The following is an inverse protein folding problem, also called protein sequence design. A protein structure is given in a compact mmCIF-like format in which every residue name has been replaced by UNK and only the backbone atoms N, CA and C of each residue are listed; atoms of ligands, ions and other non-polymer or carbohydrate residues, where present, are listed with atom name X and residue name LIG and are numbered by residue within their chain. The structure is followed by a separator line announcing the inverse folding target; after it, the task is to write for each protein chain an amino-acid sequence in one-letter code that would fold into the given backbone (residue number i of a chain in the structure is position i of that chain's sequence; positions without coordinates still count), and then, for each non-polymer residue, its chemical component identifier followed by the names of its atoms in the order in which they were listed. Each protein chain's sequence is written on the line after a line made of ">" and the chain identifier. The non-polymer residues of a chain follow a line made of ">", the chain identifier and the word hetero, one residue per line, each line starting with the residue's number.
data_IF_451948055151
#
_entry.id   IF_451948055151
#
_cell.length_a   1.000
_cell.length_b   1.000
_cell.length_c   1.000
_cell.angle_alpha   90.00
_cell.angle_beta   90.00
_cell.angle_gamma   90.00
#
_symmetry.space_group_name_H-M   'P 1'
#
loop_
_entity.id
_entity.type
_entity.pdbx_description
1 polymer ?
#
# COMPACT_ATOMS: atom_id res chain seq x y z
N UNK A 1 9.01 -20.01 -18.69
CA UNK A 1 8.05 -19.23 -18.26
C UNK A 1 8.38 -17.83 -19.30
N UNK A 2 7.48 -17.34 -20.56
CA UNK A 2 7.62 -16.18 -21.32
C UNK A 2 8.60 -15.35 -20.54
N UNK A 3 9.74 -14.53 -20.36
CA UNK A 3 9.95 -13.01 -19.89
C UNK A 3 8.97 -12.42 -20.06
N UNK A 4 8.14 -12.10 -20.53
CA UNK A 4 6.80 -10.99 -19.94
C UNK A 4 5.74 -11.17 -20.07
N UNK A 5 5.43 -13.05 -19.26
CA UNK A 5 4.61 -13.19 -18.72
C UNK A 5 4.28 -12.73 -16.95
N UNK A 6 3.14 -12.63 -17.02
CA UNK A 6 3.06 -12.08 -15.35
C UNK A 6 1.62 -13.05 -15.22
N UNK A 7 1.02 -13.04 -13.55
CA UNK A 7 0.03 -14.39 -13.47
C UNK A 7 -0.97 -12.92 -13.12
N UNK A 8 -0.90 -12.28 -12.20
CA UNK A 8 -1.81 -11.15 -12.43
C UNK A 8 -3.01 -11.47 -13.60
N UNK A 9 -2.87 -10.95 -14.91
CA UNK A 9 -4.02 -10.62 -15.22
C UNK A 9 -4.84 -12.01 -15.86
N UNK A 10 -3.76 -13.47 -15.22
CA UNK A 10 -4.53 -14.70 -15.87
C UNK A 10 -5.51 -14.72 -13.90
N UNK A 11 -5.26 -14.33 -12.47
CA UNK A 11 -6.27 -15.07 -12.14
C UNK A 11 -6.58 -13.93 -10.88
N UNK A 12 -5.87 -12.28 -10.96
CA UNK A 12 -6.58 -11.91 -10.27
C UNK A 12 -7.14 -10.04 -10.75
N UNK A 13 -8.13 -9.89 -9.87
CA UNK A 13 -9.08 -8.82 -10.17
C UNK A 13 -8.56 -7.67 -9.03
N UNK A 14 -8.43 -6.12 -8.89
CA UNK A 14 -8.48 -5.11 -8.36
C UNK A 14 -8.78 -4.26 -8.76
N UNK A 15 -9.55 -3.63 -7.78
CA UNK A 15 -10.64 -2.18 -7.47
C UNK A 15 -10.25 -1.54 -7.10
N UNK A 16 -10.24 0.20 -8.04
CA UNK A 16 -9.87 1.07 -7.11
C UNK A 16 -10.99 1.90 -6.02
N UNK A 17 -10.89 2.43 -5.24
CA UNK A 17 -11.80 2.97 -4.55
C UNK A 17 -12.82 3.36 -5.04
N UNK A 18 -13.20 3.86 -6.45
CA UNK A 18 -14.45 3.98 -6.78
C UNK A 18 -15.27 2.75 -7.42
N UNK A 19 -14.67 1.50 -6.97
CA UNK A 19 -15.19 0.40 -7.90
C UNK A 19 -14.56 0.22 -9.54
N UNK A 20 -13.25 1.07 -10.16
CA UNK A 20 -13.35 0.99 -11.11
C UNK A 20 -12.27 -0.69 -11.19
N UNK A 21 -12.08 -1.36 -12.63
CA UNK A 21 -11.43 -2.53 -12.68
C UNK A 21 -9.84 -2.15 -13.02
N UNK A 22 -9.20 -2.78 -11.96
CA UNK A 22 -7.55 -2.86 -12.49
C UNK A 22 -7.16 -4.40 -12.55
N UNK A 23 -6.10 -4.75 -13.22
CA UNK A 23 -5.69 -5.66 -13.47
C UNK A 23 -4.61 -6.45 -12.67
N UNK A 24 -4.04 -5.27 -11.85
CA UNK A 24 -3.00 -5.36 -10.38
C UNK A 24 -2.97 -3.57 -9.72
N UNK A 25 -2.50 -3.38 -8.92
CA UNK A 25 -2.17 -2.61 -8.24
C UNK A 25 -0.85 -1.41 -9.03
N UNK A 26 -0.03 -2.62 -9.80
CA UNK A 26 0.88 -1.90 -10.35
C UNK A 26 0.69 -0.79 -11.79
N UNK A 27 -0.28 -1.10 -12.11
CA UNK A 27 -0.70 -0.82 -13.11
C UNK A 27 -0.96 0.70 -13.92
N UNK A 28 -0.43 1.33 -15.12
CA UNK A 28 -0.37 2.57 -15.43
C UNK A 28 -1.89 3.27 -14.70
N UNK A 29 -2.16 3.72 -14.06
CA UNK A 29 -3.75 4.58 -13.20
C UNK A 29 -4.03 5.73 -14.86
N UNK A 30 -3.48 5.91 -15.68
CA UNK A 30 -3.94 6.56 -16.90
C UNK A 30 -4.89 5.60 -18.07
N UNK A 31 -4.47 4.40 -18.00
CA UNK A 31 -4.77 2.98 -18.40
C UNK A 31 -5.97 2.19 -17.70
N UNK A 32 -7.71 2.62 -17.82
CA UNK A 32 -8.64 2.30 -17.12
C UNK A 32 -9.01 0.89 -17.72
N UNK A 33 -9.28 -0.23 -17.61
CA UNK A 33 -9.95 -1.21 -18.10
C UNK A 33 -11.42 -0.29 -18.63
N UNK A 34 -11.82 -0.59 -20.38
CA UNK A 34 -13.02 -0.01 -21.04
C UNK A 34 -13.70 -1.34 -21.61
N UNK A 35 -15.30 -1.04 -21.47
CA UNK A 35 -16.30 -1.55 -22.70
C UNK A 35 -16.67 -0.55 -23.04
N UNK A 36 -16.73 -0.78 -24.71
CA UNK A 36 -17.52 0.15 -25.29
C UNK A 36 -17.44 1.67 -25.29
N UNK A 37 -16.10 2.24 -24.75
CA UNK A 37 -15.45 3.41 -24.19
C UNK A 37 -16.22 3.80 -22.58
N UNK A 38 -16.66 3.07 -22.06
CA UNK A 38 -17.17 2.93 -20.70
C UNK A 38 -16.00 2.16 -20.04
N UNK A 39 -15.66 3.02 -18.72
CA UNK A 39 -14.64 2.68 -17.65
C UNK A 39 -15.79 1.07 -16.90
N UNK A 40 -14.82 -0.14 -17.13
CA UNK A 40 -15.52 -1.62 -16.20
C UNK A 40 -15.18 -0.52 -14.75
N UNK A 41 -16.23 -1.00 -14.15
CA UNK A 41 -16.88 -0.92 -12.92
C UNK A 41 -17.26 -2.12 -11.90
N UNK A 42 -17.02 -2.92 -10.50
CA UNK A 42 -17.86 -3.76 -10.46
C UNK A 42 -18.98 -3.45 -9.79
N UNK A 43 -19.20 -2.21 -9.70
CA UNK A 43 -20.77 -1.82 -9.11
C UNK A 43 -21.94 -2.34 -10.43
N UNK A 44 -21.22 -2.29 -11.37
CA UNK A 44 -21.55 -2.21 -12.55
C UNK A 44 -21.90 -2.99 -13.82
N UNK A 45 -21.13 -3.86 -14.29
CA UNK A 45 -20.58 -5.03 -15.03
C UNK A 45 -20.94 -6.40 -14.66
N UNK A 46 -20.66 -7.03 -14.81
CA UNK A 46 -20.73 -8.67 -14.42
C UNK A 46 -19.26 -9.20 -13.98
N UNK A 47 -19.22 -10.14 -13.64
CA UNK A 47 -17.54 -10.49 -13.52
C UNK A 47 -16.99 -10.93 -14.73
N UNK A 48 -18.15 -11.94 -15.62
CA UNK A 48 -17.91 -12.21 -16.66
C UNK A 48 -18.10 -11.14 -17.78
N UNK A 49 -18.50 -9.97 -17.75
CA UNK A 49 -18.32 -9.44 -18.85
C UNK A 49 -17.00 -8.84 -18.56
N UNK A 50 -16.45 -8.29 -17.38
CA UNK A 50 -15.48 -7.73 -16.80
C UNK A 50 -13.80 -8.67 -17.08
N UNK A 51 -14.13 -10.05 -16.62
CA UNK A 51 -13.02 -10.85 -16.88
C UNK A 51 -13.05 -11.22 -18.35
N UNK A 52 -13.71 -11.13 -19.34
CA UNK A 52 -13.49 -11.42 -20.70
C UNK A 52 -13.63 -10.27 -21.41
N UNK A 53 -13.60 -9.27 -21.18
CA UNK A 53 -13.26 -7.85 -21.58
C UNK A 53 -12.39 -7.73 -23.04
N UNK A 54 -12.45 -6.66 -24.29
CA UNK A 54 -11.17 -7.06 -24.51
C UNK A 54 -10.00 -6.18 -24.55
N UNK A 55 -10.41 -5.94 -23.37
CA UNK A 55 -9.16 -4.84 -22.56
C UNK A 55 -8.01 -5.85 -22.21
N UNK A 56 -8.77 -7.20 -21.11
CA UNK A 56 -8.69 -8.06 -20.43
C UNK A 56 -7.67 -9.07 -21.32
N UNK A 57 -8.87 -9.44 -22.47
CA UNK A 57 -7.99 -10.62 -23.61
C UNK A 57 -7.07 -9.72 -23.69
N UNK A 58 -6.87 -8.90 -24.34
CA UNK A 58 -6.00 -8.18 -24.57
C UNK A 58 -4.58 -8.12 -24.18
N UNK A 59 -4.73 -7.84 -23.41
CA UNK A 59 -3.22 -8.17 -22.36
C UNK A 59 -2.71 -9.61 -22.02
N UNK A 60 -3.65 -10.24 -22.00
CA UNK A 60 -3.39 -11.83 -21.74
C UNK A 60 -2.54 -12.35 -23.33
N UNK A 61 -3.17 -11.67 -24.46
CA UNK A 61 -2.85 -12.37 -25.73
C UNK A 61 -1.19 -11.61 -26.06
N UNK A 62 -1.13 -10.40 -25.54
CA UNK A 62 0.37 -9.83 -26.09
C UNK A 62 1.23 -10.25 -24.96
N UNK A 63 0.82 -10.36 -23.09
CA UNK A 63 1.89 -11.48 -22.61
C UNK A 63 2.22 -13.08 -23.18
N UNK A 64 1.15 -13.61 -23.72
CA UNK A 64 1.44 -15.38 -24.07
C UNK A 64 2.28 -14.83 -25.67
N UNK A 65 2.06 -13.86 -26.42
CA UNK A 65 2.34 -13.90 -27.99
C UNK A 65 4.40 -12.94 -27.46
N UNK A 66 4.66 -12.74 -25.68
CA UNK A 66 5.80 -12.17 -25.80
C UNK A 66 5.98 -10.78 -25.62
N UNK A 67 5.34 -10.11 -25.77
CA UNK A 67 4.79 -8.80 -26.12
C UNK A 67 4.63 -7.74 -24.56
N UNK A 68 5.29 -6.68 -24.89
CA UNK A 68 5.19 -6.19 -23.09
C UNK A 68 3.78 -5.09 -22.88
N UNK A 69 3.19 -5.68 -22.63
CA UNK A 69 1.28 -4.38 -22.83
C UNK A 69 1.49 -2.98 -22.21
N UNK A 70 1.52 -2.28 -22.78
CA UNK A 70 1.73 -0.96 -21.87
C UNK A 70 0.89 -0.93 -20.51
N UNK A 71 -0.35 -1.17 -20.62
CA UNK A 71 -1.01 -1.16 -19.37
C UNK A 71 0.18 -1.47 -17.52
N UNK A 72 0.60 -2.86 -18.28
CA UNK A 72 2.14 -3.08 -17.68
C UNK A 72 3.25 -2.09 -17.88
N UNK A 73 3.37 -0.80 -18.18
CA UNK A 73 4.61 -0.33 -18.27
C UNK A 73 5.31 0.12 -17.13
N UNK A 74 4.93 0.31 -16.11
CA UNK A 74 5.29 0.70 -14.65
C UNK A 74 6.29 -0.62 -14.23
N UNK A 75 6.35 -1.83 -14.63
CA UNK A 75 7.04 -3.42 -14.16
C UNK A 75 8.05 -3.14 -15.26
N UNK A 76 7.54 -2.86 -16.86
CA UNK A 76 8.93 -2.96 -17.36
C UNK A 76 10.38 -1.57 -17.27
N UNK A 77 9.35 -0.84 -16.84
CA UNK A 77 10.44 0.55 -16.53
C UNK A 77 11.25 0.25 -15.64
N UNK A 78 10.74 -0.36 -14.76
CA UNK A 78 11.40 -0.70 -13.27
C UNK A 78 12.68 -1.79 -13.90
N UNK A 79 11.78 -2.98 -14.30
CA UNK A 79 12.84 -4.24 -14.71
C UNK A 79 13.95 -3.57 -15.95
N UNK A 80 13.83 -2.88 -16.88
CA UNK A 80 14.77 -1.63 -17.58
C UNK A 80 16.04 -1.31 -16.67
N UNK A 81 15.56 -0.94 -15.54
CA UNK A 81 16.72 -0.36 -14.60
C UNK A 81 17.07 -1.34 -13.89
N UNK A 82 17.03 -2.78 -13.80
CA UNK A 82 17.45 -3.90 -12.81
C UNK A 82 16.35 -3.75 -11.48
N UNK A 83 15.78 -3.01 -11.16
CA UNK A 83 15.02 -3.13 -10.21
C UNK A 83 13.87 -4.12 -10.17
N UNK A 84 13.69 -4.68 -9.04
CA UNK A 84 12.53 -6.13 -9.05
C UNK A 84 11.29 -5.73 -9.52
N UNK A 85 10.40 -5.52 -10.10
CA UNK A 85 8.87 -5.25 -10.23
C UNK A 85 8.45 -6.27 -9.29
N UNK A 86 6.74 -5.44 -9.31
CA UNK A 86 5.28 -6.45 -8.60
C UNK A 86 5.54 -7.71 -9.33
N UNK A 87 5.80 -7.66 -11.15
CA UNK A 87 5.47 -9.01 -11.72
C UNK A 87 6.20 -9.59 -11.70
N UNK A 88 7.74 -9.73 -11.16
CA UNK A 88 8.14 -10.81 -10.55
C UNK A 88 8.28 -11.02 -9.41
N UNK A 89 8.23 -10.21 -8.34
CA UNK A 89 7.38 -10.74 -7.09
C UNK A 89 6.02 -11.50 -6.89
N UNK A 90 5.26 -11.58 -7.50
CA UNK A 90 4.41 -11.96 -7.51
C UNK A 90 3.91 -13.76 -7.14
N UNK A 91 5.04 -14.04 -8.02
CA UNK A 91 5.21 -15.74 -7.57
C UNK A 91 5.94 -16.30 -6.41
N UNK A 92 6.03 -14.76 -5.73
CA UNK A 92 6.67 -14.92 -4.36
C UNK A 92 5.73 -14.74 -3.29
N UNK A 93 4.41 -13.91 -3.73
CA UNK A 93 3.27 -13.68 -2.76
C UNK A 93 3.31 -15.26 -1.93
N UNK A 94 2.56 -15.51 -0.51
CA UNK A 94 1.92 -16.32 -0.32
C UNK A 94 0.70 -16.44 -0.51
N UNK A 95 0.20 -15.41 -0.73
CA UNK A 95 -1.55 -15.53 -1.13
C UNK A 95 -1.71 -16.06 -2.65
N UNK A 96 -0.57 -16.07 -3.36
CA UNK A 96 -0.57 -16.56 -4.79
C UNK A 96 0.36 -17.74 -5.05
N UNK A 97 0.44 -18.55 -3.93
CA UNK A 97 0.96 -20.24 -3.82
C UNK A 97 0.15 -20.85 -4.63
N UNK A 98 -0.86 -21.04 -4.88
CA UNK A 98 -1.81 -21.74 -5.68
C UNK A 98 -1.32 -21.04 -6.99
N UNK A 99 -1.27 -20.80 -7.49
CA UNK A 99 -0.79 -20.13 -8.92
C UNK A 99 0.77 -20.34 -9.23
N UNK A 100 1.85 -20.34 -8.43
CA UNK A 100 3.28 -21.21 -8.41
C UNK A 100 3.76 -22.17 -8.92
N UNK A 101 4.22 -21.99 -10.45
CA UNK A 101 4.30 -23.32 -11.05
C UNK A 101 3.29 -23.36 -12.34
N UNK A 102 2.20 -22.62 -12.30
CA UNK A 102 1.56 -22.77 -13.17
C UNK A 102 1.35 -21.66 -14.38
N UNK A 103 1.41 -21.96 -15.84
CA UNK A 103 1.26 -21.15 -16.83
C UNK A 103 -0.25 -21.37 -17.32
N UNK A 104 -0.67 -19.86 -17.12
CA UNK A 104 -2.05 -20.01 -17.81
C UNK A 104 -2.20 -19.40 -19.71
N UNK A 105 -2.53 -20.55 -20.27
CA UNK A 105 -2.11 -20.31 -21.52
C UNK A 105 -3.21 -19.82 -22.72
N UNK A 106 -4.38 -19.73 -21.54
CA UNK A 106 -6.00 -19.60 -22.75
C UNK A 106 -5.87 -17.56 -22.14
N UNK A 107 -6.47 -16.85 -23.52
CA UNK A 107 -6.96 -16.31 -23.44
C UNK A 107 -8.11 -15.61 -22.87
N UNK A 108 -9.06 -16.53 -22.42
CA UNK A 108 -10.16 -17.00 -21.47
C UNK A 108 -9.98 -17.90 -20.46
N UNK A 109 -9.28 -17.42 -18.86
CA UNK A 109 -9.12 -18.41 -18.35
C UNK A 109 -10.25 -18.99 -17.49
N UNK A 110 -9.85 -19.63 -16.31
CA UNK A 110 -11.09 -19.72 -15.40
C UNK A 110 -11.48 -18.34 -14.83
N UNK A 111 -12.06 -18.27 -13.96
CA UNK A 111 -13.19 -17.05 -13.38
C UNK A 111 -11.38 -16.67 -12.65
N UNK A 112 -11.56 -14.82 -11.82
CA UNK A 112 -10.41 -15.23 -10.76
C UNK A 112 -10.27 -15.92 -9.81
N UNK A 113 -9.39 -16.21 -9.30
CA UNK A 113 -9.12 -17.43 -8.03
C UNK A 113 -8.64 -15.79 -7.02
N UNK A 114 -8.47 -14.63 -7.28
CA UNK A 114 -7.73 -13.24 -6.23
C UNK A 114 -8.42 -12.30 -6.66
N UNK A 115 -8.75 -11.61 -5.60
CA UNK A 115 -9.08 -10.69 -5.79
C UNK A 115 -8.45 -9.33 -4.81
N UNK A 116 -8.69 -8.32 -5.36
CA UNK A 116 -7.93 -7.09 -4.04
C UNK A 116 -9.31 -6.34 -4.65
N UNK A 117 -9.96 -5.58 -2.93
CA UNK A 117 -10.72 -5.12 -2.58
C UNK A 117 -10.63 -3.56 -2.33
N UNK A 118 -10.98 -2.28 -2.61
CA UNK A 118 -10.83 -1.44 -1.78
C UNK A 118 -12.26 -0.25 -2.27
N UNK A 119 -12.81 -1.03 -0.96
CA UNK A 119 -14.17 -0.68 -0.69
C UNK A 119 -14.73 1.13 -0.09
N UNK A 120 -14.75 2.00 -1.31
CA UNK A 120 -14.90 3.26 -0.88
C UNK A 120 -13.56 4.15 -0.79
N UNK A 121 -13.69 5.48 -0.01
CA UNK A 121 -12.38 5.77 0.42
C UNK A 121 -12.79 6.26 2.42
N UNK A 122 -13.17 5.62 2.77
CA UNK A 122 -13.69 5.68 4.35
C UNK A 122 -12.62 5.59 5.09
N UNK A 123 -11.59 6.41 5.52
CA UNK A 123 -10.85 5.95 6.70
C UNK A 123 -10.67 7.45 7.55
N UNK A 124 -9.78 6.54 8.84
CA UNK A 124 -10.30 7.54 10.19
C UNK A 124 -8.95 8.39 9.99
N UNK A 125 -8.19 8.47 9.53
CA UNK A 125 -6.47 8.93 9.15
C UNK A 125 -6.29 10.19 8.20
N UNK A 126 -5.71 11.10 8.68
CA UNK A 126 -5.15 12.00 7.21
C UNK A 126 -3.47 12.10 7.37
N UNK A 127 -2.86 11.35 6.86
CA UNK A 127 -1.29 10.83 6.69
C UNK A 127 -1.36 11.35 5.58
N UNK A 128 0.11 12.15 6.09
CA UNK A 128 0.48 13.07 4.67
C UNK A 128 1.28 12.63 3.63
N UNK A 129 1.50 11.81 3.19
CA UNK A 129 1.36 10.81 1.96
C UNK A 129 0.22 10.49 0.85
N UNK A 130 -1.08 10.38 1.78
CA UNK A 130 -1.90 10.36 1.52
C UNK A 130 -2.92 11.29 0.57
N UNK A 131 -4.06 10.81 -0.23
CA UNK A 131 -4.82 12.36 -1.42
C UNK A 131 -6.19 11.45 -1.03
N UNK A 132 -7.25 12.41 -1.38
CA UNK A 132 -8.62 12.26 -0.83
C UNK A 132 -9.35 11.39 -1.62
N UNK A 133 -8.83 10.76 -2.58
CA UNK A 133 -9.45 9.79 -2.98
C UNK A 133 -9.51 8.16 -2.17
N UNK A 134 -8.05 8.43 -1.30
CA UNK A 134 -8.20 7.22 -0.51
C UNK A 134 -8.39 7.44 0.87
N UNK A 135 -9.15 8.76 1.27
CA UNK A 135 -9.43 9.25 3.25
C UNK A 135 -10.65 10.17 2.59
N UNK A 136 -11.77 9.98 3.08
CA UNK A 136 -12.31 10.98 3.14
C UNK A 136 -12.18 12.05 4.20
N UNK A 137 -11.36 11.94 5.42
CA UNK A 137 -11.21 12.92 6.00
C UNK A 137 -10.51 14.01 5.45
N UNK A 138 -9.23 13.25 4.51
CA UNK A 138 -8.27 14.31 4.08
C UNK A 138 -9.46 14.88 2.61
N UNK A 139 -10.05 15.01 2.44
CA UNK A 139 -10.77 15.37 1.03
C UNK A 139 -12.03 16.32 2.05
N UNK A 140 -12.70 16.55 3.31
CA UNK A 140 -12.79 17.29 4.37
C UNK A 140 -12.13 18.25 4.54
N UNK A 141 -10.51 17.67 5.22
CA UNK A 141 -9.32 18.72 5.11
C UNK A 141 -9.28 19.62 4.20
N UNK A 142 -9.01 18.79 3.31
CA UNK A 142 -8.54 19.84 2.00
C UNK A 142 -10.13 20.70 1.38
N UNK A 143 -11.17 20.63 1.47
CA UNK A 143 -12.02 21.70 1.34
C UNK A 143 -12.22 22.18 2.29
N UNK A 144 -11.54 22.20 3.08
CA UNK A 144 -11.36 23.68 4.66
C UNK A 144 -10.31 24.08 4.12
N UNK A 145 -9.21 24.04 3.44
CA UNK A 145 -7.65 24.49 3.59
C UNK A 145 -7.71 24.76 1.88
N UNK A 146 -8.84 24.36 0.72
CA UNK A 146 -7.77 24.43 -0.62
C UNK A 146 -7.73 25.86 -0.97
N UNK A 147 -8.00 27.43 -0.68
CA UNK A 147 -8.38 28.05 -0.70
C UNK A 147 -7.07 29.28 0.32
N UNK A 148 -6.67 28.59 0.81
CA UNK A 148 -5.83 28.92 1.94
C UNK A 148 -4.30 28.26 1.76
N UNK A 149 -3.89 27.53 1.11
CA UNK A 149 -2.98 27.04 0.44
C UNK A 149 -1.86 27.82 -0.61
N UNK A 150 -0.94 27.22 -0.91
CA UNK A 150 -0.22 27.94 -2.13
C UNK A 150 -0.80 27.80 -3.29
N UNK A 151 -0.56 28.65 -4.44
CA UNK A 151 -1.59 28.14 -5.54
C UNK A 151 -1.09 26.75 -6.29
N UNK A 152 0.02 26.57 -6.09
CA UNK A 152 0.45 25.14 -6.82
C UNK A 152 -0.54 23.97 -5.91
N UNK A 153 -0.06 23.90 -5.01
CA UNK A 153 -0.93 23.02 -3.60
C UNK A 153 -2.68 23.35 -4.03
N UNK A 154 -3.15 24.57 -4.37
CA UNK A 154 -4.66 24.71 -4.52
C UNK A 154 -5.00 23.72 -5.81
N UNK A 155 -4.54 23.95 -6.75
CA UNK A 155 -4.23 23.13 -8.15
C UNK A 155 -4.65 21.56 -8.18
N UNK A 156 -3.59 21.23 -6.97
CA UNK A 156 -3.33 19.96 -6.83
C UNK A 156 -4.61 19.50 -6.54
N UNK A 157 -4.65 20.40 -5.01
CA UNK A 157 -6.19 19.32 -3.98
C UNK A 157 -7.33 19.91 -5.38
N UNK A 158 -7.83 21.08 -5.48
CA UNK A 158 -9.16 21.14 -6.28
C UNK A 158 -9.14 20.04 -7.16
N UNK A 159 -8.17 19.50 -8.28
CA UNK A 159 -8.09 18.68 -9.10
C UNK A 159 -8.38 17.13 -8.33
N UNK A 160 -8.04 16.93 -7.46
CA UNK A 160 -8.35 15.52 -6.60
C UNK A 160 -9.86 15.83 -5.85
N UNK A 161 -9.99 17.24 -5.63
CA UNK A 161 -11.92 17.53 -4.73
C UNK A 161 -12.59 17.15 -5.91
N UNK A 162 -12.09 17.56 -7.25
CA UNK A 162 -13.10 17.77 -8.17
C UNK A 162 -13.50 16.08 -8.93
N UNK A 163 -12.61 15.28 -8.00
CA UNK A 163 -12.37 13.81 -8.62
C UNK A 163 -13.16 13.03 -7.58
N UNK A 164 -12.98 13.54 -6.70
CA UNK A 164 -13.83 13.15 -4.74
C UNK A 164 -15.14 13.39 -5.22
N UNK A 165 -16.14 14.36 -5.76
CA UNK A 165 -17.28 14.88 -5.89
C UNK A 165 -17.60 13.65 -7.04
N UNK A 166 -17.60 13.16 -8.17
CA UNK A 166 -18.08 12.43 -8.86
C UNK A 166 -17.91 11.00 -8.64
N UNK A 167 -16.79 10.54 -7.74
CA UNK A 167 -16.93 9.16 -7.71
C UNK A 167 -18.05 8.40 -6.93
N UNK A 168 -18.79 7.27 -6.93
CA UNK A 168 -19.48 7.02 -6.50
C UNK A 168 -18.82 6.25 -4.97
N UNK A 169 -18.69 6.25 -3.90
CA UNK A 169 -18.13 5.95 -2.80
C UNK A 169 -18.05 4.80 -1.96
N UNK A 170 -19.58 4.25 -2.56
CA UNK A 170 -20.40 3.02 -2.24
C UNK A 170 -21.36 2.01 -2.92
N UNK A 171 -20.18 2.19 -4.67
CA UNK A 171 -20.83 1.18 -5.52
C UNK A 171 -20.34 -0.28 -5.06
N UNK A 172 -19.77 -1.06 -4.17
CA UNK A 172 -20.20 -2.40 -3.42
C UNK A 172 -21.54 -2.32 -2.70
N UNK A 173 -22.69 -1.15 -2.77
CA UNK A 173 -23.56 -1.83 -2.70
C UNK A 173 -24.53 -2.14 -3.78
N UNK A 174 -24.06 -2.55 -4.77
CA UNK A 174 -24.99 -2.35 -5.85
C UNK A 174 -24.91 -3.76 -6.14
N UNK A 175 -26.04 -4.70 -6.30
CA UNK A 175 -26.34 -5.93 -6.72
C UNK A 175 -25.57 -6.88 -7.70
N UNK A 176 -25.20 -6.14 -8.42
CA UNK A 176 -24.11 -6.93 -9.60
C UNK A 176 -22.76 -6.80 -8.81
N UNK A 177 -22.04 -6.79 -7.68
CA UNK A 177 -21.03 -6.71 -6.74
C UNK A 177 -21.67 -7.55 -5.90
N UNK A 178 -22.57 -7.96 -5.32
CA UNK A 178 -22.73 -9.16 -5.06
C UNK A 178 -23.38 -10.70 -5.56
N UNK A 179 -23.59 -10.68 -6.34
CA UNK A 179 -23.54 -11.68 -7.28
C UNK A 179 -22.62 -11.88 -7.94
N UNK A 180 -21.11 -10.88 -7.88
CA UNK A 180 -20.22 -11.22 -8.34
C UNK A 180 -19.43 -12.00 -7.23
N UNK A 181 -19.57 -11.48 -5.54
CA UNK A 181 -18.87 -11.93 -4.47
C UNK A 181 -19.35 -13.80 -4.58
N UNK A 182 -20.71 -13.74 -4.57
CA UNK A 182 -21.38 -14.71 -4.52
C UNK A 182 -21.17 -15.90 -4.80
N UNK A 183 -20.56 -15.69 -6.76
CA UNK A 183 -20.14 -16.68 -7.74
C UNK A 183 -18.73 -17.18 -7.59
N UNK A 184 -17.75 -15.96 -6.83
CA UNK A 184 -16.42 -16.31 -6.88
C UNK A 184 -16.00 -17.13 -5.62
N UNK A 185 -16.42 -16.87 -4.33
CA UNK A 185 -16.65 -17.07 -2.80
C UNK A 185 -16.23 -18.74 -3.22
N UNK A 186 -16.68 -19.57 -3.64
CA UNK A 186 -16.54 -20.90 -3.29
C UNK A 186 -15.46 -21.05 -3.81
N UNK A 187 -14.11 -20.38 -4.76
CA UNK A 187 -13.15 -21.20 -5.44
C UNK A 187 -11.72 -20.44 -5.17
N UNK A 188 -12.59 -18.66 -4.38
CA UNK A 188 -11.31 -17.68 -4.47
C UNK A 188 -10.29 -18.69 -3.78
N UNK A 189 -9.24 -18.11 -4.32
CA UNK A 189 -7.78 -18.02 -3.57
C UNK A 189 -7.17 -17.50 -2.45
N UNK A 190 -7.14 -15.76 -2.86
CA UNK A 190 -6.82 -15.14 -2.11
C UNK A 190 -8.22 -13.21 -1.83
N UNK A 191 -8.08 -13.27 -0.88
CA UNK A 191 -8.88 -11.97 -0.90
C UNK A 191 -7.84 -10.87 -0.19
N UNK A 192 -7.82 -9.93 -0.50
CA UNK A 192 -6.81 -8.78 -0.25
C UNK A 192 -7.73 -7.66 0.08
N UNK A 193 -7.94 -7.00 1.02
CA UNK A 193 -8.43 -6.07 1.52
C UNK A 193 -7.74 -5.11 2.14
N UNK A 194 -7.71 -3.71 1.67
CA UNK A 194 -7.09 -2.43 1.50
C UNK A 194 -7.86 -1.10 1.38
N UNK A 195 -7.49 -0.30 1.03
CA UNK A 195 -8.07 0.85 0.41
C UNK A 195 -8.10 2.05 1.22
N UNK A 196 -9.37 2.78 2.01
CA UNK A 196 -8.98 3.66 2.94
C UNK A 196 -8.62 3.07 4.22
N UNK A 197 -9.88 2.38 5.32
CA UNK A 197 -9.32 1.43 6.08
C UNK A 197 -10.24 0.69 6.64
N UNK A 198 -10.43 -0.37 5.80
CA UNK A 198 -10.89 -1.63 5.26
C UNK A 198 -11.89 -2.05 6.70
N UNK A 199 -11.39 -1.99 8.26
CA UNK A 199 -12.08 -2.26 9.33
C UNK A 199 -12.62 -1.34 9.48
N UNK A 200 -13.31 -0.53 8.99
CA UNK A 200 -14.34 0.58 9.28
C UNK A 200 -15.02 0.00 8.10
N UNK A 201 -15.31 -0.68 7.67
CA UNK A 201 -16.34 -1.13 6.43
C UNK A 201 -17.24 -2.18 6.49
N UNK A 202 -18.18 -2.48 7.58
CA UNK A 202 -18.61 -3.26 7.17
C UNK A 202 -19.08 -4.84 6.30
N UNK A 203 -18.94 -4.36 5.31
CA UNK A 203 -19.25 -4.70 3.91
C UNK A 203 -17.79 -5.79 3.64
N UNK A 204 -16.85 -5.02 4.25
CA UNK A 204 -15.75 -6.12 4.30
C UNK A 204 -15.74 -7.33 5.60
N UNK A 205 -16.17 -7.53 6.22
CA UNK A 205 -16.82 -8.48 7.15
C UNK A 205 -17.53 -9.48 6.83
N UNK A 206 -18.71 -8.90 5.67
CA UNK A 206 -20.18 -9.58 5.24
C UNK A 206 -19.27 -10.78 4.25
N UNK A 207 -18.16 -9.94 3.45
CA UNK A 207 -17.72 -10.50 1.96
C UNK A 207 -16.98 -11.88 2.97
N UNK A 208 -16.08 -11.63 3.71
CA UNK A 208 -15.63 -12.62 4.60
C UNK A 208 -16.20 -13.96 4.85
N UNK A 209 -17.73 -13.37 5.45
CA UNK A 209 -18.46 -14.34 6.15
C UNK A 209 -19.05 -15.54 4.56
N UNK A 210 -19.51 -14.53 3.62
CA UNK A 210 -20.10 -14.86 2.79
C UNK A 210 -18.88 -16.00 2.06
N UNK A 211 -17.56 -15.58 1.86
CA UNK A 211 -16.57 -16.92 1.65
C UNK A 211 -16.62 -17.92 2.44
N UNK A 212 -16.68 -18.30 3.67
CA UNK A 212 -16.56 -19.16 4.83
C UNK A 212 -17.93 -19.92 5.05
N UNK A 213 -19.19 -19.18 4.35
CA UNK A 213 -20.82 -19.84 4.41
C UNK A 213 -20.54 -20.60 3.02
N UNK A 214 -19.98 -20.48 1.80
CA UNK A 214 -19.60 -21.26 1.32
C UNK A 214 -18.68 -22.44 0.93
N UNK A 215 -18.53 -22.11 2.80
CA UNK A 215 -17.28 -23.76 2.83
C UNK A 215 -15.68 -23.06 2.68
N UNK A 216 -15.29 -22.19 2.13
CA UNK A 216 -14.15 -22.14 1.81
C UNK A 216 -13.33 -21.26 2.40
N UNK A 217 -12.84 -22.22 3.68
CA UNK A 217 -12.38 -21.37 4.52
C UNK A 217 -10.33 -21.30 4.70
N UNK A 218 -10.19 -22.22 3.03
CA UNK A 218 -8.51 -22.26 2.83
C UNK A 218 -8.33 -21.21 1.71
N UNK A 219 -9.50 -19.84 1.96
CA UNK A 219 -8.76 -18.70 1.02
C UNK A 219 -7.88 -18.13 2.17
N UNK A 220 -6.59 -17.57 1.31
CA UNK A 220 -5.75 -16.71 2.04
C UNK A 220 -6.37 -15.48 2.47
N UNK A 221 -6.11 -15.01 3.51
CA UNK A 221 -6.78 -13.47 3.48
C UNK A 221 -5.72 -12.22 3.62
N UNK A 222 -5.35 -11.54 2.92
CA UNK A 222 -4.68 -10.76 3.18
C UNK A 222 -5.40 -8.80 4.07
N UNK A 223 -4.99 -8.82 4.78
CA UNK A 223 -5.39 -7.49 5.17
C UNK A 223 -4.26 -5.74 5.56
N UNK A 224 -4.31 -4.69 4.61
CA UNK A 224 -3.88 -3.72 5.03
C UNK A 224 -4.48 -3.13 6.20
N UNK A 225 -3.89 -2.48 7.02
CA UNK A 225 -4.34 -1.38 8.11
C UNK A 225 -3.51 -0.79 8.79
N UNK A 226 -3.86 0.32 8.82
CA UNK A 226 -4.05 1.45 9.55
C UNK A 226 -3.37 0.89 11.55
N UNK A 227 -4.21 -0.09 11.61
CA UNK A 227 -3.97 -0.59 13.37
C UNK A 227 -4.58 0.36 13.98
N UNK A 228 -5.72 1.47 14.16
CA UNK A 228 -5.86 2.30 14.92
C UNK A 228 -7.45 2.12 15.54
N UNK A 229 -8.12 1.44 14.51
CA UNK A 229 -9.41 0.95 14.61
C UNK A 229 -9.15 -0.24 14.99
N UNK A 230 -10.13 -0.98 16.16
CA UNK A 230 -10.03 -2.43 16.61
C UNK A 230 -12.03 -2.71 16.69
N UNK A 231 -12.17 -3.60 15.79
CA UNK A 231 -13.74 -4.08 15.77
C UNK A 231 -13.44 -5.44 15.93
N UNK A 232 -14.09 -6.18 16.53
CA UNK A 232 -13.81 -7.77 17.40
C UNK A 232 -14.82 -8.24 16.07
N UNK A 233 -15.93 -7.93 15.21
CA UNK A 233 -16.66 -8.57 14.43
C UNK A 233 -15.55 -9.18 13.45
N UNK A 234 -15.09 -8.27 12.90
CA UNK A 234 -13.97 -7.95 11.58
C UNK A 234 -12.99 -8.97 11.87
N UNK A 235 -11.92 -8.51 13.11
CA UNK A 235 -11.28 -9.63 13.62
C UNK A 235 -11.19 -10.85 13.86
N UNK A 236 -12.39 -11.28 14.15
CA UNK A 236 -12.87 -12.60 14.53
C UNK A 236 -12.73 -13.12 13.64
N UNK A 237 -14.14 -12.79 12.29
CA UNK A 237 -14.69 -13.37 11.40
C UNK A 237 -13.29 -13.66 10.16
N UNK A 238 -12.22 -12.85 10.16
CA UNK A 238 -11.07 -12.80 9.81
C UNK A 238 -10.33 -14.16 10.23
N UNK A 239 -10.20 -14.55 11.43
CA UNK A 239 -9.76 -15.29 12.50
C UNK A 239 -10.11 -16.70 12.24
N UNK A 240 -11.08 -16.66 11.37
CA UNK A 240 -11.93 -18.13 10.97
C UNK A 240 -11.01 -19.01 9.70
N UNK A 241 -10.10 -18.07 8.87
CA UNK A 241 -9.51 -18.91 7.52
C UNK A 241 -8.49 -19.28 8.42
N UNK A 242 -8.31 -20.47 7.60
CA UNK A 242 -7.04 -21.38 7.83
C UNK A 242 -6.24 -20.68 7.66
N UNK A 243 -5.33 -19.21 6.76
CA UNK A 243 -4.11 -18.47 6.46
C UNK A 243 -4.41 -17.65 6.18
N UNK A 244 -3.65 -16.34 6.46
CA UNK A 244 -3.30 -15.17 5.94
C UNK A 244 -2.33 -13.94 6.30
N UNK A 245 -2.46 -12.93 6.20
CA UNK A 245 -1.56 -11.80 6.85
C UNK A 245 -2.15 -10.89 6.94
N UNK A 246 -1.34 -10.21 8.41
CA UNK A 246 -1.77 -8.63 8.35
C UNK A 246 -0.35 -7.84 7.99
N UNK A 247 -1.00 -6.73 7.40
CA UNK A 247 -0.04 -5.80 6.74
C UNK A 247 -0.53 -4.16 7.66
N UNK A 248 0.62 -4.00 8.73
CA UNK A 248 0.48 -3.40 9.54
C UNK A 248 1.51 -1.99 8.91
N UNK A 249 0.60 -0.92 8.72
CA UNK A 249 0.95 0.41 8.59
C UNK A 249 1.93 1.08 9.11
N UNK A 250 2.77 1.34 9.53
CA UNK A 250 3.69 2.03 10.24
C UNK A 250 4.73 2.62 9.45
N UNK A 251 5.07 4.03 9.68
CA UNK A 251 6.08 4.72 8.82
C UNK A 251 7.12 5.17 9.60
N UNK A 252 7.13 5.50 10.99
CA UNK A 252 8.02 5.50 12.56
C UNK A 252 7.73 5.37 13.23
N UNK A 253 8.07 5.56 14.68
CA UNK A 253 7.56 5.22 15.99
C UNK A 253 6.91 6.56 16.73
N UNK A 254 6.28 6.19 17.57
CA UNK A 254 5.63 7.45 18.89
C UNK A 254 4.91 8.95 17.98
N UNK A 255 5.45 9.45 18.37
CA UNK A 255 4.66 11.10 17.87
C UNK A 255 5.55 11.45 16.21
N UNK A 256 6.56 10.69 15.86
CA UNK A 256 7.03 11.02 14.32
C UNK A 256 5.73 9.86 13.88
N UNK A 257 5.39 8.95 14.40
CA UNK A 257 4.33 8.14 13.42
C UNK A 257 2.81 8.89 13.61
N UNK A 258 2.35 9.85 14.69
CA UNK A 258 1.60 10.33 14.77
C UNK A 258 1.12 11.26 14.13
N UNK A 259 2.63 12.21 13.75
CA UNK A 259 2.50 13.33 12.99
C UNK A 259 2.44 12.78 11.41
N UNK A 260 2.79 11.46 10.96
CA UNK A 260 3.33 11.56 9.20
C UNK A 260 1.66 10.99 9.60
N UNK A 261 1.14 9.85 10.08
CA UNK A 261 -0.21 9.29 10.19
C UNK A 261 -1.41 9.75 10.63
N UNK A 262 -1.65 11.12 10.72
CA UNK A 262 -2.69 11.69 11.49
C UNK A 262 -3.80 11.56 11.64
N UNK A 263 -4.42 11.53 12.46
CA UNK A 263 -4.41 11.94 14.16
C UNK A 263 -4.52 10.46 14.58
N UNK A 264 -3.20 9.87 14.43
CA UNK A 264 -2.98 8.28 15.10
C UNK A 264 -2.70 8.73 16.63
N UNK A 265 -2.68 7.35 17.68
CA UNK A 265 -2.42 7.45 18.69
C UNK A 265 -1.60 6.54 19.04
N UNK A 266 -0.47 6.46 18.99
CA UNK A 266 0.72 5.58 19.23
C UNK A 266 0.36 4.31 19.77
N UNK A 267 0.52 4.65 21.13
CA UNK A 267 -0.09 3.32 22.54
C UNK A 267 -1.44 2.84 21.76
N UNK A 268 -2.41 3.37 20.66
CA UNK A 268 -3.38 2.90 20.47
C UNK A 268 -3.26 1.41 18.95
N UNK A 269 -2.07 1.82 18.50
CA UNK A 269 -1.18 0.94 17.40
C UNK A 269 -0.46 -0.45 18.68
N UNK A 270 0.12 -0.07 19.20
CA UNK A 270 0.95 -0.65 20.28
C UNK A 270 -0.15 -1.91 21.17
N UNK A 271 -1.21 -0.93 21.44
CA UNK A 271 -2.58 -2.03 22.27
C UNK A 271 -3.20 -2.94 21.56
N UNK A 272 -3.11 -2.34 20.09
CA UNK A 272 -3.97 -3.66 19.11
C UNK A 272 -3.25 -4.55 18.71
N UNK A 273 -1.93 -4.15 18.51
CA UNK A 273 -0.62 -4.91 17.88
C UNK A 273 -0.98 -6.08 19.13
N UNK A 274 -0.82 -6.06 20.27
CA UNK A 274 -1.18 -7.12 21.70
C UNK A 274 -2.26 -8.20 20.98
N UNK A 275 -3.32 -7.15 21.27
CA UNK A 275 -4.45 -8.20 20.60
C UNK A 275 -4.38 -8.67 19.25
N UNK A 276 -3.78 -8.60 18.05
CA UNK A 276 -3.22 -9.89 17.11
C UNK A 276 -2.67 -11.00 17.78
N UNK A 277 -1.66 -11.01 18.60
CA UNK A 277 -0.97 -12.27 19.49
C UNK A 277 -1.93 -13.20 19.56
N UNK A 278 -2.91 -12.79 20.16
CA UNK A 278 -4.17 -13.19 21.21
C UNK A 278 -5.34 -14.23 19.95
N UNK A 279 -5.34 -12.80 19.22
CA UNK A 279 -6.68 -13.25 18.09
C UNK A 279 -6.00 -13.79 16.91
N UNK A 280 -4.99 -13.66 16.69
CA UNK A 280 -4.84 -14.89 14.88
C UNK A 280 -3.92 -16.25 15.71
N UNK A 281 -3.56 -17.09 15.24
CA UNK A 281 -3.14 -18.69 14.65
C UNK A 281 -1.52 -17.81 14.55
N UNK A 282 -0.70 -18.69 15.41
CA UNK A 282 0.59 -18.20 15.07
C UNK A 282 1.60 -18.21 13.87
N UNK A 283 0.97 -19.09 12.93
CA UNK A 283 1.08 -19.24 11.29
C UNK A 283 0.95 -18.21 10.80
N UNK A 284 -0.19 -17.35 11.04
CA UNK A 284 -0.29 -16.35 10.32
C UNK A 284 0.45 -15.14 10.07
N UNK A 285 1.19 -14.65 9.05
CA UNK A 285 2.01 -13.36 8.83
C UNK A 285 1.91 -12.40 9.61
N UNK A 286 2.48 -11.27 10.11
CA UNK A 286 2.47 -10.01 10.42
C UNK A 286 3.62 -9.53 9.68
N UNK A 287 3.03 -8.43 9.22
CA UNK A 287 3.87 -7.80 8.01
C UNK A 287 3.92 -6.26 8.32
N UNK A 288 5.08 -5.88 8.44
CA UNK A 288 5.02 -4.11 9.16
C UNK A 288 5.58 -3.54 7.55
N UNK A 289 4.62 -2.68 7.14
CA UNK A 289 4.83 -1.83 5.85
C UNK A 289 5.00 -0.64 6.25
N UNK A 290 6.60 -0.24 5.78
CA UNK A 290 6.63 1.05 6.01
C UNK A 290 6.99 1.74 4.66
N UNK A 291 6.14 3.18 4.57
CA UNK A 291 6.21 4.47 2.90
C UNK A 291 7.74 5.28 3.67
N UNK A 292 8.41 5.00 2.76
CA UNK A 292 9.61 5.44 3.22
C UNK A 292 9.90 6.98 2.16
N UNK A 293 9.61 8.08 3.19
CA UNK A 293 9.37 9.63 2.75
C UNK A 293 10.47 9.96 2.99
N UNK A 294 10.61 11.61 3.15
CA UNK A 294 11.71 12.42 3.81
C UNK A 294 11.41 12.48 5.46
N UNK A 295 10.43 12.44 5.73
CA UNK A 295 9.86 12.78 7.36
C UNK A 295 10.62 11.02 8.30
N UNK A 296 10.85 10.39 7.15
CA UNK A 296 11.29 8.73 8.07
C UNK A 296 12.86 8.66 7.38
N UNK A 297 13.19 9.11 6.53
CA UNK A 297 14.69 8.80 5.49
C UNK A 297 15.79 8.27 6.65
N UNK A 298 15.77 8.40 7.69
CA UNK A 298 16.64 8.37 8.82
C UNK A 298 16.21 7.27 10.03
N UNK A 299 15.24 6.53 9.68
CA UNK A 299 14.35 5.75 10.81
C UNK A 299 14.33 4.29 11.26
N UNK A 300 15.23 3.81 10.00
CA UNK A 300 15.24 2.39 9.81
C UNK A 300 16.21 1.68 11.02
N UNK A 301 16.47 2.29 12.31
CA UNK A 301 17.51 1.53 13.12
C UNK A 301 15.87 1.47 14.30
N UNK A 302 15.67 2.77 14.40
CA UNK A 302 14.37 3.01 15.41
C UNK A 302 12.96 2.10 15.24
N UNK A 303 12.84 1.69 13.98
CA UNK A 303 11.52 1.13 13.76
C UNK A 303 12.22 -0.16 13.95
N UNK A 304 13.69 -0.68 13.54
CA UNK A 304 13.59 -1.98 13.67
C UNK A 304 14.00 -2.27 15.24
N UNK A 305 14.72 -1.79 16.09
CA UNK A 305 15.03 -1.31 17.69
C UNK A 305 13.67 -1.90 18.51
N UNK A 306 11.94 -0.69 17.90
CA UNK A 306 10.87 -0.85 18.27
C UNK A 306 10.20 -2.60 17.97
N UNK A 307 10.66 -2.72 16.99
CA UNK A 307 9.92 -4.44 16.55
C UNK A 307 10.60 -5.26 17.48
N UNK A 308 11.93 -5.25 17.69
CA UNK A 308 12.87 -6.35 18.13
C UNK A 308 12.13 -5.93 19.96
N UNK A 309 11.67 -4.69 20.34
CA UNK A 309 11.13 -4.31 21.91
C UNK A 309 10.05 -5.45 21.80
N UNK A 310 9.31 -5.01 20.59
CA UNK A 310 7.96 -5.36 20.62
C UNK A 310 7.64 -6.96 20.98
N UNK A 311 8.34 -7.69 20.18
CA UNK A 311 8.44 -9.09 19.74
C UNK A 311 9.24 -9.60 21.25
N UNK A 312 9.72 -8.52 22.02
CA UNK A 312 10.60 -9.45 23.00
C UNK A 312 9.84 -9.72 24.11
N UNK A 313 9.18 -8.06 24.45
CA UNK A 313 7.95 -7.99 25.28
C UNK A 313 6.48 -8.52 25.21
N UNK A 314 5.72 -8.42 24.24
CA UNK A 314 4.60 -9.18 23.51
C UNK A 314 4.48 -10.38 23.25
N UNK A 315 5.19 -10.85 22.15
CA UNK A 315 5.35 -12.24 21.69
C UNK A 315 6.43 -13.28 22.15
N UNK A 316 5.42 -14.00 22.85
CA UNK A 316 5.83 -15.69 23.44
C UNK A 316 6.29 -16.24 22.44
N UNK A 317 5.99 -16.21 21.08
CA UNK A 317 5.89 -17.25 20.43
C UNK A 317 6.97 -16.78 19.21
N UNK A 318 8.24 -17.65 19.72
CA UNK A 318 9.30 -17.41 18.32
C UNK A 318 8.85 -17.96 17.19
N UNK A 319 8.15 -18.61 16.70
CA UNK A 319 7.78 -19.55 15.52
C UNK A 319 6.75 -18.34 14.53
N UNK A 320 6.36 -17.51 14.85
CA UNK A 320 5.70 -16.12 14.45
C UNK A 320 5.94 -15.45 13.28
N UNK A 321 6.23 -15.13 12.12
CA UNK A 321 6.24 -14.70 11.02
C UNK A 321 6.13 -13.19 11.07
N UNK A 322 7.13 -12.57 11.57
CA UNK A 322 7.52 -11.05 10.75
C UNK A 322 8.29 -10.44 9.92
N UNK A 323 7.84 -9.74 9.23
CA UNK A 323 8.39 -8.96 7.89
C UNK A 323 8.55 -7.61 8.22
N UNK A 324 9.50 -7.49 7.46
CA UNK A 324 9.39 -5.99 7.73
C UNK A 324 9.64 -5.43 5.96
N UNK A 325 8.55 -5.07 5.33
CA UNK A 325 8.53 -4.28 4.19
C UNK A 325 8.76 -2.64 4.11
N UNK A 326 9.93 -2.69 3.42
CA UNK A 326 9.98 -1.01 3.13
C UNK A 326 10.13 -0.55 1.50
N UNK A 327 9.03 0.37 1.73
CA UNK A 327 8.20 1.02 -0.01
C UNK A 327 9.20 2.27 -0.04
N UNK A 328 9.46 2.87 -1.40
CA UNK A 328 9.82 4.35 -0.75
C UNK A 328 8.58 4.60 -1.96
N UNK A 329 8.08 6.20 -1.18
CA UNK A 329 7.17 6.82 -1.39
C UNK A 329 7.56 7.32 -2.86
N UNK A 330 6.64 7.28 -4.37
CA UNK A 330 7.32 7.62 -5.53
C UNK A 330 6.34 9.08 -5.56
N UNK A 331 4.97 9.32 -4.95
CA UNK A 331 3.95 10.50 -5.33
C UNK A 331 3.45 10.84 -3.59
N UNK A 332 3.43 12.26 -3.07
CA UNK A 332 3.81 13.29 -3.87
C UNK A 332 5.35 13.47 -3.76
N UNK A 333 5.44 14.26 -4.77
CA UNK A 333 7.05 13.88 -5.08
C UNK A 333 7.78 14.76 -3.64
N UNK A 334 7.32 16.12 -3.39
CA UNK A 334 8.14 16.75 -2.21
C UNK A 334 7.62 16.28 -1.16
N UNK A 335 7.05 15.25 -1.22
CA UNK A 335 7.14 14.42 0.34
C UNK A 335 8.41 12.93 -0.30
N UNK A 336 8.74 12.80 -1.51
CA UNK A 336 9.72 12.07 -1.78
C UNK A 336 11.26 12.60 -1.32
N UNK A 337 11.96 10.71 -0.72
CA UNK A 337 13.02 11.27 -0.21
C UNK A 337 14.27 12.09 -1.04
N UNK A 338 14.26 11.93 -2.46
CA UNK A 338 14.78 12.54 -3.06
C UNK A 338 15.10 13.95 -3.00
N UNK A 339 13.97 14.60 -2.12
CA UNK A 339 13.67 16.29 -2.11
C UNK A 339 15.02 16.33 -0.84
N UNK A 340 15.46 15.24 -0.19
CA UNK A 340 16.77 15.77 1.08
C UNK A 340 17.81 15.62 0.02
N UNK A 341 18.79 15.97 0.22
CA UNK A 341 20.24 16.07 -0.39
C UNK A 341 21.06 14.86 -0.12
N UNK A 342 21.57 14.77 -1.31
CA UNK A 342 21.99 12.98 -1.36
C UNK A 342 22.90 12.92 -0.16
N UNK A 343 23.92 13.62 0.39
CA UNK A 343 24.65 13.62 1.08
C UNK A 343 23.93 13.10 2.65
N UNK A 344 23.28 13.52 2.96
CA UNK A 344 22.16 13.24 3.78
C UNK A 344 21.90 11.55 4.30
N UNK A 345 21.34 11.42 2.89
CA UNK A 345 20.92 9.60 2.46
C UNK A 345 22.27 8.99 2.76
N UNK A 346 23.40 9.79 2.08
CA UNK A 346 24.70 8.66 1.87
C UNK A 346 25.64 8.29 3.60
N UNK A 347 25.27 10.15 4.26
CA UNK A 347 25.62 9.92 6.05
C UNK A 347 25.10 8.82 6.65
N UNK A 348 23.55 8.69 6.10
CA UNK A 348 22.56 7.78 7.14
C UNK A 348 22.96 6.30 6.37
N UNK A 349 23.46 6.08 5.46
CA UNK A 349 23.40 4.84 5.25
C UNK A 349 24.23 4.69 5.38
N UNK A 350 25.33 5.10 5.46
CA UNK A 350 27.25 4.61 6.03
C UNK A 350 27.17 4.28 7.35
N UNK A 351 26.28 5.10 8.02
CA UNK A 351 26.23 5.06 9.62
C UNK A 351 25.31 3.68 9.94
N UNK A 352 24.47 2.84 9.64
CA UNK A 352 23.69 2.11 9.52
C UNK A 352 24.44 1.20 9.17
N UNK A 353 25.13 1.02 8.03
CA UNK A 353 26.31 -0.24 7.59
C UNK A 353 27.17 -0.11 8.47
N UNK A 354 28.06 0.61 9.09
CA UNK A 354 29.26 0.41 10.13
C UNK A 354 28.88 0.79 11.34
N UNK A 355 27.55 1.03 11.90
CA UNK A 355 27.37 1.54 13.43
C UNK A 355 26.25 1.20 13.95
N UNK A 356 25.51 0.85 12.75
CA UNK A 356 24.05 0.10 13.50
C UNK A 356 24.36 -1.41 14.25
N UNK A 357 24.18 -1.71 14.89
CA UNK A 357 23.65 -2.85 15.14
C UNK A 357 22.84 -3.56 16.05
N UNK A 358 22.07 -3.86 14.51
CA UNK A 358 20.60 -4.34 15.20
C UNK A 358 20.33 -5.64 16.42
N UNK A 359 19.71 -5.48 17.34
CA UNK A 359 19.40 -6.41 18.33
C UNK A 359 19.76 -7.79 18.15
N UNK A 360 20.55 -8.77 18.56
CA UNK A 360 20.87 -9.67 18.24
C UNK A 360 20.25 -11.24 17.85
N UNK A 361 18.62 -10.67 17.94
CA UNK A 361 17.85 -12.08 17.86
C UNK A 361 17.26 -11.56 16.56
N UNK A 362 17.51 -10.66 16.25
CA UNK A 362 17.00 -9.71 14.58
C UNK A 362 17.35 -10.72 13.39
N UNK A 363 18.45 -12.26 14.09
CA UNK A 363 19.05 -12.94 12.92
C UNK A 363 18.09 -13.21 11.69
N UNK A 364 17.21 -12.59 11.27
CA UNK A 364 16.16 -12.87 10.71
C UNK A 364 16.34 -12.55 9.00
N UNK A 365 16.64 -13.67 8.11
CA UNK A 365 17.21 -12.88 6.82
C UNK A 365 16.36 -12.40 6.13
N UNK A 366 14.79 -11.45 6.83
CA UNK A 366 13.99 -10.41 6.34
C UNK A 366 14.22 -9.64 6.77
N UNK A 367 14.59 -9.20 7.54
CA UNK A 367 15.15 -7.73 7.94
C UNK A 367 16.59 -7.31 7.54
N UNK A 368 17.88 -8.37 7.44
CA UNK A 368 19.17 -7.25 6.68
C UNK A 368 18.49 -7.12 4.98
N UNK A 369 17.52 -8.28 4.62
CA UNK A 369 17.32 -8.24 2.97
C UNK A 369 16.02 -6.33 3.30
N UNK A 370 15.53 -6.20 4.18
CA UNK A 370 14.80 -4.81 4.57
C UNK A 370 16.15 -3.76 4.25
N UNK A 371 17.14 -4.13 5.30
CA UNK A 371 18.42 -2.80 5.12
C UNK A 371 19.01 -2.78 4.11
N UNK A 372 19.49 -4.19 3.21
CA UNK A 372 20.23 -3.91 2.44
C UNK A 372 19.29 -3.36 1.11
N UNK A 373 18.08 -3.87 1.07
CA UNK A 373 17.07 -3.17 0.03
C UNK A 373 17.19 -1.37 0.13
N UNK A 374 16.50 -0.76 1.33
CA UNK A 374 16.85 0.80 1.85
C UNK A 374 18.18 1.31 1.14
N UNK A 375 19.08 0.55 1.91
CA UNK A 375 20.49 1.24 1.55
C UNK A 375 20.83 1.41 0.05
N UNK A 376 20.70 -0.57 -0.56
CA UNK A 376 20.93 -0.20 -2.18
C UNK A 376 19.97 1.24 -2.86
N UNK A 377 18.89 1.63 -2.37
CA UNK A 377 17.65 1.95 -2.97
C UNK A 377 18.44 3.34 -2.64
N UNK A 378 18.61 3.80 -1.35
CA UNK A 378 19.34 5.27 -0.89
C UNK A 378 20.66 5.59 -1.61
N UNK A 379 21.78 4.62 -2.05
CA UNK A 379 23.05 4.66 -2.37
C UNK A 379 22.51 4.47 -4.42
N UNK A 380 21.28 4.19 -4.94
CA UNK A 380 21.23 4.13 -6.18
C UNK A 380 21.57 5.64 -7.14
N UNK A 381 22.22 5.83 -7.65
CA UNK A 381 22.37 7.52 -8.14
C UNK A 381 21.37 7.51 -9.43
N UNK A 382 21.08 6.29 -10.13
CA UNK A 382 20.62 6.72 -11.48
C UNK A 382 18.81 6.56 -11.11
N UNK A 383 18.29 6.20 -10.00
CA UNK A 383 16.79 5.87 -9.68
C UNK A 383 16.23 7.27 -8.67
N UNK A 384 17.32 7.91 -8.77
CA UNK A 384 16.95 9.22 -7.70
C UNK A 384 17.85 10.81 -8.20
N UNK A 385 18.51 10.33 -9.62
CA UNK A 385 18.75 12.32 -10.27
C UNK A 385 17.68 13.11 -10.05
N UNK A 386 17.87 13.64 -9.39
CA UNK A 386 17.22 15.24 -10.00
C UNK A 386 18.03 16.35 -9.79
N UNK A 387 18.04 17.37 -10.52
CA UNK A 387 19.14 18.29 -10.84
C UNK A 387 18.52 18.92 -9.15
N UNK A 388 19.29 20.31 -9.39
CA UNK A 388 19.33 21.19 -7.84
C UNK A 388 18.18 22.14 -7.63
N UNK A 389 17.87 22.19 -9.01
CA UNK A 389 16.75 23.77 -9.23
C UNK A 389 15.41 22.88 -8.81
N UNK A 390 15.27 21.64 -9.27
CA UNK A 390 14.23 20.62 -8.99
C UNK A 390 14.07 20.30 -7.75
N UNK A 391 15.32 19.81 -6.85
CA UNK A 391 15.75 19.38 -5.37
C UNK A 391 14.93 20.98 -4.68
N UNK A 392 15.68 21.95 -4.96
CA UNK A 392 15.28 23.04 -4.03
C UNK A 392 13.77 23.44 -4.16
N UNK A 393 12.75 23.38 -5.87
CA UNK A 393 11.90 23.50 -5.60
C UNK A 393 11.15 22.31 -4.86
N UNK A 394 11.30 21.75 -4.48
CA UNK A 394 10.63 20.39 -4.08
C UNK A 394 10.99 20.58 -2.37
N UNK A 395 11.82 21.38 -2.13
CA UNK A 395 12.42 21.88 -0.88
C UNK A 395 11.24 22.68 -0.20
N UNK A 396 11.17 23.74 -1.05
CA UNK A 396 10.24 24.74 -1.16
C UNK A 396 8.71 24.09 -0.88
N UNK A 397 8.14 23.48 -1.74
CA UNK A 397 6.81 22.92 -1.85
C UNK A 397 6.82 22.19 -0.41
N UNK A 398 7.34 20.92 0.08
CA UNK A 398 7.95 20.28 1.35
C UNK A 398 7.45 21.33 2.45
N UNK A 399 8.33 22.17 2.42
CA UNK A 399 8.55 23.54 3.77
C UNK A 399 6.64 23.62 3.54
N UNK A 400 6.27 24.42 2.24
CA UNK A 400 4.80 25.61 2.29
C UNK A 400 4.17 24.49 2.11
N UNK A 401 3.65 23.03 2.45
CA UNK A 401 2.75 22.47 2.22
C UNK A 401 3.00 21.33 3.95
N UNK A 402 3.83 21.48 4.53
CA UNK A 402 3.77 21.23 6.11
C UNK A 402 3.49 22.22 7.02
N UNK A 403 3.99 23.69 6.60
CA UNK A 403 3.65 24.79 7.47
C UNK A 403 2.06 25.02 7.10
N UNK A 404 1.45 24.86 6.29
CA UNK A 404 -0.04 25.02 6.13
C UNK A 404 -0.61 23.83 7.06
N UNK A 405 0.11 22.72 6.80
CA UNK A 405 -0.82 21.19 7.70
C UNK A 405 -0.71 21.73 9.31
N UNK A 406 0.69 22.09 9.60
CA UNK A 406 1.00 22.50 11.30
C UNK A 406 -0.11 23.50 11.25
N UNK A 407 0.01 24.70 10.52
CA UNK A 407 -1.29 25.70 11.47
C UNK A 407 -2.63 25.28 10.97
N UNK A 408 -3.19 23.94 10.30
CA UNK A 408 -4.08 23.69 10.97
C UNK A 408 -4.19 22.54 11.81
N UNK A 409 -3.77 21.26 11.75
CA UNK A 409 -3.67 20.76 12.64
C UNK A 409 -3.22 21.06 14.22
N UNK A 410 -2.58 22.28 14.60
CA UNK A 410 -1.41 22.42 15.84
C UNK A 410 -0.43 21.41 16.13
N UNK A 411 0.19 21.36 14.94
CA UNK A 411 1.43 20.46 14.83
C UNK A 411 2.83 21.29 14.69
N UNK A 412 4.17 20.54 14.25
CA UNK A 412 4.97 21.47 14.13
C UNK A 412 6.35 20.22 13.50
N UNK A 413 6.14 20.18 12.66
CA UNK A 413 7.34 19.48 11.60
C UNK A 413 8.41 19.60 12.04
N UNK A 414 8.88 20.76 12.06
CA UNK A 414 10.52 21.14 12.44
C UNK A 414 10.81 20.82 13.81
N UNK A 415 9.68 21.00 15.00
CA UNK A 415 10.29 19.98 16.41
C UNK A 415 10.17 18.19 16.05
N UNK A 416 9.29 18.18 15.51
CA UNK A 416 9.12 16.43 15.36
C UNK A 416 10.15 16.16 14.57
N UNK A 417 10.90 16.13 13.32
CA UNK A 417 11.41 15.59 12.87
C UNK A 417 13.21 16.83 12.61
N UNK A 418 13.74 17.50 13.73
CA UNK A 418 14.96 17.74 13.49
C UNK A 418 16.28 17.87 12.95
N UNK A 419 16.39 15.82 12.05
CA UNK A 419 17.10 15.44 11.13
C UNK A 419 16.59 16.14 9.84
N UNK A 420 15.31 16.36 9.48
CA UNK A 420 15.03 16.25 8.60
C UNK A 420 15.11 17.91 8.09
N UNK A 421 14.64 18.79 9.42
CA UNK A 421 14.67 20.30 9.19
C UNK A 421 16.24 20.63 9.12
N UNK A 422 17.38 20.04 9.60
CA UNK A 422 18.26 20.51 9.33
C UNK A 422 18.79 20.41 7.94
N UNK A 423 18.34 19.34 6.83
CA UNK A 423 18.44 18.95 5.37
C UNK A 423 18.11 20.07 4.80
N UNK A 424 17.05 20.84 5.03
CA UNK A 424 16.23 21.71 4.17
C UNK A 424 16.02 23.31 4.51
N UNK A 425 16.41 23.52 5.85
CA UNK A 425 16.64 24.63 6.34
C UNK A 425 17.58 25.72 5.44
N UNK A 426 17.73 26.97 4.84
CA UNK A 426 18.02 27.25 4.08
C UNK A 426 19.22 27.69 4.71
N UNK A 427 19.49 28.11 5.78
CA UNK A 427 20.57 28.70 6.90
C UNK A 427 20.68 27.76 7.80
N UNK A 428 20.80 26.54 7.66
CA UNK A 428 21.22 25.29 8.23
C UNK A 428 22.76 25.48 8.58
#
# INVERSE_FOLDING_TARGET
>A
MSSTYCVYPFTNLNSNTEGSVKLCCSINENLHATVDGEELNFGKHSIADIWNSDYMQTVRKQMLNGERPEACRVCWDLEDKGVQSSRQSAFSEPGLAYARGKEYRSIEPPLPQSLELRLGNFCNLRCNSCWSLSSDRIADERTRMVDKVPEWLNKDWQYELDLNKKANWRWWEDPEFDATIAQLAPNLKRLYLTGGEPTLIKRNTEIMRQILDSGNKDCYIALTTNLTNWDDDFFNTMAEFNNGELQISVDHVREQNEYIRFPTKWSKVEENLAKITVTFPVHWTIKHYTVYQAYNFDAVNLLLDWLHWYRSGFDYDHDRIYIWSPIILDYPKYLNINMLPQVARREYTTWLKKEYQPPMQIKNLWYQHGIDQIVNLYNHDTVFEIDVEEQQSLQKKFVEYNDALDKQRKTDWRATFPSVAKWISPDG
#
